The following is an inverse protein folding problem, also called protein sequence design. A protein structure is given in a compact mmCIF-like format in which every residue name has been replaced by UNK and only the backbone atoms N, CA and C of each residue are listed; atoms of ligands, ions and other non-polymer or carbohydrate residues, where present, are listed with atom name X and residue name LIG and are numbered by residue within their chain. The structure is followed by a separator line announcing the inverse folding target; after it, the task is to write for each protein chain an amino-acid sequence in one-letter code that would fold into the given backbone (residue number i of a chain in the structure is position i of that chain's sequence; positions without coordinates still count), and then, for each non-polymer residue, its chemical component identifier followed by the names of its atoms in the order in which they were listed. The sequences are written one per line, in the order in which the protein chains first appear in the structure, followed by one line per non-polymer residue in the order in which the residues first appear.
data_IF_960361047730
#
_entry.id   IF_960361047730
#
_cell.length_a   1.000
_cell.length_b   1.000
_cell.length_c   1.000
_cell.angle_alpha   90.00
_cell.angle_beta   90.00
_cell.angle_gamma   90.00
#
_symmetry.space_group_name_H-M   'P 1'
#
loop_
_entity.id
_entity.type
_entity.pdbx_description
1 polymer ?
#
# COMPACT_ATOMS: atom_id res chain seq x y z
N UNK A 1 28.81 -32.02 23.08
CA UNK A 1 28.13 -32.74 21.43
C UNK A 1 27.64 -32.15 21.22
N UNK A 2 28.26 -30.71 20.31
CA UNK A 2 27.04 -29.86 19.76
C UNK A 2 28.24 -28.80 18.67
N UNK A 3 28.83 -28.90 18.68
CA UNK A 3 29.84 -28.68 17.51
C UNK A 3 30.18 -29.23 16.25
N UNK A 4 29.40 -30.23 16.07
CA UNK A 4 30.06 -31.26 14.99
C UNK A 4 29.19 -30.62 13.61
N UNK A 5 28.18 -29.95 13.99
CA UNK A 5 26.42 -29.66 13.35
C UNK A 5 26.68 -28.29 11.94
N UNK A 6 27.25 -27.69 13.02
CA UNK A 6 27.51 -26.04 13.05
C UNK A 6 29.35 -25.87 11.54
N UNK A 7 30.12 -26.97 11.89
CA UNK A 7 30.75 -27.03 10.72
C UNK A 7 30.47 -27.67 9.72
N UNK A 8 29.64 -28.71 9.17
CA UNK A 8 29.13 -28.58 8.26
C UNK A 8 27.97 -28.17 7.56
N UNK A 9 27.33 -27.39 8.39
CA UNK A 9 26.67 -26.45 7.79
C UNK A 9 27.13 -25.43 7.44
N UNK A 10 28.47 -24.75 7.86
CA UNK A 10 29.34 -23.67 7.55
C UNK A 10 29.60 -24.08 5.87
N UNK A 11 30.50 -25.36 5.96
CA UNK A 11 31.14 -26.32 4.55
C UNK A 11 29.76 -25.86 3.91
N UNK A 12 28.43 -26.26 3.97
CA UNK A 12 27.48 -26.67 3.10
C UNK A 12 27.37 -25.36 2.14
N UNK A 13 27.15 -24.20 3.20
CA UNK A 13 26.30 -23.04 3.00
C UNK A 13 27.64 -22.39 1.62
N UNK A 14 28.77 -22.39 2.16
CA UNK A 14 30.18 -21.58 1.42
C UNK A 14 29.69 -22.57 0.02
N UNK A 15 29.77 -23.39 -0.35
CA UNK A 15 29.16 -23.93 -1.48
C UNK A 15 28.11 -24.12 -2.11
N UNK A 16 26.73 -23.44 -1.55
CA UNK A 16 25.79 -23.19 -2.22
C UNK A 16 25.35 -21.79 -3.10
N UNK A 17 24.82 -21.40 -3.68
CA UNK A 17 24.15 -20.46 -4.30
C UNK A 17 23.56 -19.60 -2.91
N UNK A 18 24.31 -18.09 -2.80
CA UNK A 18 23.47 -17.70 -1.75
C UNK A 18 22.06 -17.12 -2.22
N UNK A 19 21.00 -17.29 -1.10
CA UNK A 19 19.72 -16.55 -1.24
C UNK A 19 19.14 -15.38 -1.58
N UNK A 20 20.71 -14.60 -1.52
CA UNK A 20 20.28 -13.27 -1.78
C UNK A 20 20.17 -12.76 -3.34
N UNK A 21 18.94 -11.62 -3.19
CA UNK A 21 18.54 -10.92 -4.82
C UNK A 21 19.17 -9.62 -4.62
N UNK A 22 20.03 -9.24 -5.62
CA UNK A 22 20.53 -8.10 -6.48
C UNK A 22 19.64 -6.99 -6.55
N UNK A 23 19.18 -6.56 -5.50
CA UNK A 23 18.25 -5.02 -5.09
C UNK A 23 19.12 -4.10 -5.82
N UNK A 24 18.82 -3.32 -6.76
CA UNK A 24 17.36 -2.86 -7.49
C UNK A 24 17.10 -3.65 -8.80
N UNK A 25 17.90 -4.63 -9.44
CA UNK A 25 18.44 -5.04 -10.79
C UNK A 25 17.26 -5.69 -10.64
N UNK A 26 17.42 -7.05 -9.63
CA UNK A 26 16.38 -8.15 -9.71
C UNK A 26 15.32 -7.77 -8.18
N UNK A 27 14.40 -7.54 -8.54
CA UNK A 27 13.09 -7.56 -7.50
C UNK A 27 12.57 -9.06 -6.89
N UNK A 28 12.35 -9.06 -6.06
CA UNK A 28 11.68 -10.12 -5.79
C UNK A 28 10.30 -10.03 -6.45
N UNK A 29 9.81 -11.51 -6.54
CA UNK A 29 8.55 -11.68 -7.38
C UNK A 29 7.55 -11.97 -5.76
N UNK A 30 6.33 -10.83 -6.22
CA UNK A 30 5.26 -10.53 -5.21
C UNK A 30 4.32 -12.20 -5.20
N UNK A 31 3.69 -12.12 -3.91
CA UNK A 31 2.87 -13.34 -4.00
C UNK A 31 1.38 -12.88 -4.11
N UNK A 32 0.66 -13.53 -4.83
CA UNK A 32 -1.01 -13.20 -5.15
C UNK A 32 -1.75 -12.38 -3.90
N UNK A 33 -1.14 -12.44 -2.92
CA UNK A 33 -2.11 -11.52 -1.45
C UNK A 33 -0.75 -11.11 -0.65
N UNK A 34 -0.45 -10.34 -1.58
CA UNK A 34 0.75 -9.11 -1.24
C UNK A 34 -0.25 -7.96 -0.77
N UNK A 35 0.01 -7.82 0.75
CA UNK A 35 -0.70 -6.24 0.87
C UNK A 35 0.51 -5.07 0.62
N UNK A 36 0.34 -4.42 -1.16
CA UNK A 36 1.02 -3.46 -0.88
C UNK A 36 0.02 -2.13 -0.67
N UNK A 37 0.53 -1.19 -1.58
CA UNK A 37 -0.06 -0.24 -1.98
C UNK A 37 -1.74 -0.05 -1.80
N UNK A 38 -2.34 0.67 -1.22
CA UNK A 38 -3.80 1.24 -1.71
C UNK A 38 -3.76 2.02 -3.13
N UNK A 39 -4.27 1.35 -4.11
CA UNK A 39 -4.79 2.53 -5.09
C UNK A 39 -6.62 2.25 -4.93
N UNK A 40 -6.82 3.68 -5.50
CA UNK A 40 -8.14 4.26 -5.79
C UNK A 40 -8.85 4.30 -6.92
N UNK A 41 -9.80 3.84 -7.35
CA UNK A 41 -10.54 4.06 -8.42
C UNK A 41 -11.38 5.54 -7.82
N UNK A 42 -11.10 6.53 -8.13
CA UNK A 42 -12.10 8.11 -8.01
C UNK A 42 -13.51 7.81 -8.94
N UNK A 43 -14.17 7.37 -10.38
CA UNK A 43 -15.02 7.40 -10.75
C UNK A 43 -15.74 6.31 -10.29
N UNK A 44 -15.54 5.59 -9.19
CA UNK A 44 -16.40 4.32 -8.96
C UNK A 44 -16.80 4.80 -7.09
N UNK A 45 -16.29 5.79 -7.19
CA UNK A 45 -16.52 5.92 -5.68
C UNK A 45 -17.46 7.21 -5.51
N UNK A 46 -18.45 7.24 -4.29
CA UNK A 46 -19.57 7.56 -4.30
C UNK A 46 -19.30 8.62 -2.37
N UNK A 47 -17.88 8.47 -1.97
CA UNK A 47 -17.42 9.30 -1.03
C UNK A 47 -18.59 9.08 0.41
N UNK A 48 -18.75 7.68 -0.17
CA UNK A 48 -19.88 7.16 1.28
C UNK A 48 -19.09 7.15 2.33
N UNK A 49 -18.05 7.17 3.08
CA UNK A 49 -16.90 7.61 4.24
C UNK A 49 -16.98 6.39 5.29
N UNK A 50 -17.61 5.16 4.44
CA UNK A 50 -17.62 3.45 4.87
C UNK A 50 -16.18 3.44 5.23
N UNK A 51 -14.40 3.65 4.37
CA UNK A 51 -13.40 3.34 4.45
C UNK A 51 -13.12 4.07 5.65
N UNK A 52 -13.55 5.03 5.46
CA UNK A 52 -12.80 6.02 6.91
C UNK A 52 -13.20 5.93 8.69
N UNK A 53 -14.53 5.30 8.61
CA UNK A 53 -14.93 4.88 9.77
C UNK A 53 -14.47 3.51 10.14
N UNK A 54 -14.04 2.29 9.44
CA UNK A 54 -13.54 1.21 9.05
C UNK A 54 -12.20 1.16 9.73
N UNK A 55 -11.13 2.21 9.48
CA UNK A 55 -9.79 2.22 8.97
C UNK A 55 -9.01 2.54 11.04
N UNK A 56 -8.34 1.65 11.36
CA UNK A 56 -8.28 1.01 12.48
C UNK A 56 -7.26 2.67 13.14
N UNK A 57 -6.31 3.15 11.97
CA UNK A 57 -5.28 4.29 12.32
C UNK A 57 -5.97 4.96 11.87
N UNK A 58 -7.10 5.55 11.67
CA UNK A 58 -7.90 6.93 10.95
C UNK A 58 -7.24 7.67 9.75
N UNK A 59 -6.10 6.52 9.12
CA UNK A 59 -5.38 7.18 7.66
C UNK A 59 -5.97 8.16 6.85
N UNK A 60 -7.60 7.73 6.89
CA UNK A 60 -8.33 8.20 5.64
C UNK A 60 -9.66 8.80 5.84
N UNK A 61 -9.65 10.26 5.13
CA UNK A 61 -10.26 10.90 5.15
C UNK A 61 -11.64 11.44 3.94
N UNK A 62 -12.39 11.46 4.30
CA UNK A 62 -13.47 11.63 3.18
C UNK A 62 -14.41 12.95 3.54
N UNK A 63 -14.54 13.83 2.56
CA UNK A 63 -15.41 15.02 2.40
C UNK A 63 -16.50 14.75 1.59
N UNK A 64 -17.81 14.15 1.45
CA UNK A 64 -18.76 14.00 0.76
C UNK A 64 -19.00 15.62 -0.09
N UNK A 65 -18.76 17.26 0.46
CA UNK A 65 -19.25 18.01 -0.39
C UNK A 65 -18.57 18.15 -1.06
N UNK A 66 -17.09 17.87 -1.17
CA UNK A 66 -15.77 18.56 -2.19
C UNK A 66 -16.04 17.37 -2.69
N UNK A 67 -16.08 15.81 -2.75
CA UNK A 67 -16.10 14.79 -3.32
C UNK A 67 -14.37 14.43 -3.22
N UNK A 68 -13.91 15.08 -2.38
CA UNK A 68 -12.53 14.78 -2.08
C UNK A 68 -12.69 13.17 -1.10
N UNK A 69 -11.08 12.53 -1.34
CA UNK A 69 -10.91 11.23 -0.80
C UNK A 69 -9.06 11.19 -0.71
N UNK A 70 -8.71 11.45 0.77
CA UNK A 70 -7.79 11.36 0.97
C UNK A 70 -7.09 10.41 1.65
N UNK A 71 -5.51 10.08 1.18
CA UNK A 71 -4.93 8.82 2.00
C UNK A 71 -3.46 9.77 2.80
N UNK A 72 -3.33 9.14 4.20
CA UNK A 72 -2.18 9.77 4.83
C UNK A 72 -1.26 8.13 4.74
N UNK A 73 -0.62 7.97 3.49
CA UNK A 73 0.07 6.98 3.83
C UNK A 73 1.15 6.35 5.28
N UNK A 74 1.80 7.49 5.66
CA UNK A 74 2.37 7.13 6.82
C UNK A 74 1.80 6.85 8.22
N UNK A 75 0.31 6.80 7.85
CA UNK A 75 -0.37 6.27 8.88
C UNK A 75 -1.36 5.05 8.87
N UNK A 76 -1.40 4.87 7.64
CA UNK A 76 -1.68 3.57 6.53
C UNK A 76 -0.81 2.29 7.54
N UNK A 77 -1.68 1.24 7.89
CA UNK A 77 -0.72 -0.14 8.45
C UNK A 77 -1.49 -1.06 7.49
N UNK A 78 -1.39 -0.35 5.91
CA UNK A 78 -1.91 -1.78 5.18
C UNK A 78 -3.07 -2.94 5.69
N UNK A 79 -4.00 -2.80 6.24
CA UNK A 79 -5.07 -3.97 6.74
C UNK A 79 -5.42 -4.82 5.95
N UNK A 80 -5.76 -3.46 4.65
CA UNK A 80 -6.56 -4.49 3.66
C UNK A 80 -8.24 -4.07 4.30
N UNK A 81 -8.55 -4.04 5.05
CA UNK A 81 -10.27 -3.13 5.74
C UNK A 81 -10.73 -2.09 5.35
N UNK A 82 -10.23 -1.47 4.50
CA UNK A 82 -11.00 -0.50 3.39
C UNK A 82 -11.66 -0.60 2.18
N UNK A 83 -10.39 -1.82 1.67
CA UNK A 83 -10.83 -2.37 0.71
C UNK A 83 -12.00 -3.57 0.67
N UNK A 84 -12.35 -4.20 2.11
CA UNK A 84 -13.52 -4.90 2.39
C UNK A 84 -14.60 -4.13 2.81
N UNK A 85 -14.57 -3.57 2.91
CA UNK A 85 -16.02 -2.58 3.52
C UNK A 85 -16.00 -1.67 2.41
N UNK A 86 -15.45 -2.12 1.16
CA UNK A 86 -16.29 -0.89 -0.07
C UNK A 86 -17.29 -1.68 -0.31
N UNK A 87 -18.35 -0.83 -0.64
CA UNK A 87 -19.37 -1.21 -0.93
C UNK A 87 -19.38 -1.54 -2.75
N UNK A 88 -18.87 -0.34 -3.38
CA UNK A 88 -18.61 0.13 -4.61
C UNK A 88 -17.14 -0.56 -4.96
N UNK A 89 -16.17 -1.77 -4.22
CA UNK A 89 -15.29 -2.40 -4.53
C UNK A 89 -14.26 -1.31 -5.43
N UNK A 90 -14.06 0.19 -5.16
CA UNK A 90 -13.64 1.50 -5.44
C UNK A 90 -12.06 1.43 -4.96
N UNK A 91 -12.09 0.59 -3.87
CA UNK A 91 -10.41 -0.10 -3.75
C UNK A 91 -9.81 -0.97 -3.53
N UNK A 92 -8.09 -0.89 -4.05
CA UNK A 92 -7.96 -2.22 -4.45
C UNK A 92 -6.51 -2.10 -4.09
N UNK A 93 -6.17 -2.65 -3.15
CA UNK A 93 -4.33 -3.47 -2.74
C UNK A 93 -3.54 -3.99 -3.93
N UNK A 94 -2.98 -2.66 -4.41
CA UNK A 94 -1.44 -3.82 -5.02
C UNK A 94 -0.61 -4.18 -4.33
N UNK A 95 0.08 -5.34 -5.33
CA UNK A 95 0.93 -6.21 -4.92
C UNK A 95 2.64 -5.88 -4.58
N UNK A 96 2.59 -4.47 -5.03
CA UNK A 96 3.60 -3.43 -4.72
C UNK A 96 3.81 -2.69 -3.44
N UNK A 97 4.73 -2.39 -2.95
CA UNK A 97 5.19 -1.48 -1.95
C UNK A 97 4.88 0.03 -2.45
N UNK A 98 4.77 0.77 -1.72
CA UNK A 98 5.15 2.43 -1.21
C UNK A 98 6.13 2.10 -1.30
N UNK A 99 6.44 3.80 -2.66
CA UNK A 99 7.94 4.07 -2.54
C UNK A 99 8.46 4.99 -0.94
N UNK A 100 9.52 5.04 -0.61
CA UNK A 100 9.78 5.82 0.32
C UNK A 100 9.74 7.33 -0.35
N UNK A 101 8.23 7.59 0.89
CA UNK A 101 7.91 9.09 1.08
C UNK A 101 8.97 9.96 1.63
N UNK A 102 9.44 10.93 1.41
CA UNK A 102 10.41 12.14 2.00
C UNK A 102 9.65 13.21 2.64
N UNK A 103 8.79 13.30 2.42
CA UNK A 103 7.70 14.39 3.52
C UNK A 103 6.65 13.77 3.40
N UNK A 104 5.82 14.18 4.80
CA UNK A 104 4.49 13.43 5.25
C UNK A 104 3.31 14.48 4.79
N UNK A 105 3.04 13.81 3.60
CA UNK A 105 2.40 14.48 2.26
C UNK A 105 0.94 13.35 2.58
N UNK A 106 -0.08 13.78 1.76
CA UNK A 106 -1.37 13.25 2.05
C UNK A 106 -1.55 13.24 0.60
N UNK A 107 -1.94 12.23 0.28
CA UNK A 107 -2.26 12.07 -1.51
C UNK A 107 -3.82 11.73 -1.45
N UNK A 108 -4.43 13.52 -2.40
CA UNK A 108 -5.68 13.68 -2.45
C UNK A 108 -6.15 13.11 -3.96
N UNK A 109 -7.34 12.47 -3.82
CA UNK A 109 -8.26 12.30 -4.90
C UNK A 109 -9.49 13.04 -4.78
N UNK A 110 -9.74 13.56 -6.09
CA UNK A 110 -11.22 14.23 -6.20
C UNK A 110 -11.28 13.87 -7.81
N UNK A 111 -12.93 13.64 -7.64
CA UNK A 111 -13.69 13.74 -9.18
C UNK A 111 -12.86 14.89 -9.95
N UNK A 112 -12.64 14.56 -11.51
CA UNK A 112 -12.08 15.43 -12.48
C UNK A 112 -13.30 16.30 -12.84
N UNK A 113 -14.70 16.36 -12.72
CA UNK A 113 -16.04 17.27 -12.43
C UNK A 113 -15.28 18.37 -11.55
N UNK A 114 -14.56 18.68 -10.42
CA UNK A 114 -14.06 19.65 -9.61
C UNK A 114 -13.01 20.06 -10.06
N UNK A 115 -12.27 19.25 -10.61
CA UNK A 115 -10.55 20.15 -11.23
C UNK A 115 -10.55 20.88 -12.34
N UNK A 116 -12.08 21.02 -13.11
CA UNK A 116 -12.23 22.16 -14.18
C UNK A 116 -12.50 23.56 -13.45
N UNK A 117 -12.66 23.60 -11.81
CA UNK A 117 -13.05 24.78 -11.22
C UNK A 117 -11.73 24.91 -10.27
N UNK A 118 -10.93 24.24 -10.36
CA UNK A 118 -9.70 23.91 -9.10
C UNK A 118 -8.55 24.19 -10.24
N UNK A 119 -8.37 24.33 -11.34
CA UNK A 119 -6.84 24.44 -12.07
C UNK A 119 -6.95 26.10 -12.64
N UNK A 120 -7.42 27.27 -12.14
CA UNK A 120 -7.09 28.54 -12.29
C UNK A 120 -6.97 28.94 -11.27
N UNK A 121 -5.77 29.00 -10.23
CA UNK A 121 -5.18 29.93 -10.01
C UNK A 121 -4.03 29.55 -9.67
#
# INVERSE_FOLDING_TARGET
MFAFNVTKRIFINLFTRPATLMYPVVKREFTRNTRGKIEMNIEGCVFCGICQKKCPTKAISVNRADQKWEIERLKCVTCGYCVEACPKKCLSMSNEYCEPAVSKDKEVFANARVLDNATNS
#
